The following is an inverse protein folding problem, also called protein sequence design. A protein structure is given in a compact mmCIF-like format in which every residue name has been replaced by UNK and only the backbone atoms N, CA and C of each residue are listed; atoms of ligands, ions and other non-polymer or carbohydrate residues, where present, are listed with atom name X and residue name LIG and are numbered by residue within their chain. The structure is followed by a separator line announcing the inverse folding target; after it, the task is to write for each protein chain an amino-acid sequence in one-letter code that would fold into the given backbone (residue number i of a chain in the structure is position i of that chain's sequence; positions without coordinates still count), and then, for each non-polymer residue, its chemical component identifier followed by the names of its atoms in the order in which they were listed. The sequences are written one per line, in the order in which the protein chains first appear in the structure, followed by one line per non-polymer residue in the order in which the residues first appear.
data_IF_486032529736
#
_entry.id   IF_486032529736
#
_cell.length_a   1.000
_cell.length_b   1.000
_cell.length_c   1.000
_cell.angle_alpha   90.00
_cell.angle_beta   90.00
_cell.angle_gamma   90.00
#
_symmetry.space_group_name_H-M   'P 1'
#
loop_
_entity.id
_entity.type
_entity.pdbx_description
1 polymer ?
#
# COMPACT_ATOMS: atom_id res chain seq x y z
N UNK A 1 -18.02 -0.86 -7.46
CA UNK A 1 -16.29 -0.73 -7.89
C UNK A 1 -15.62 -1.61 -7.31
N UNK A 2 -15.91 -2.71 -7.85
CA UNK A 2 -15.28 -4.13 -7.22
C UNK A 2 -14.59 -4.23 -6.02
N UNK A 3 -13.09 -3.78 -6.44
CA UNK A 3 -11.80 -3.51 -5.91
C UNK A 3 -11.94 -3.06 -4.65
N UNK A 4 -12.64 -1.56 -4.50
CA UNK A 4 -12.45 -0.52 -3.42
C UNK A 4 -13.49 -1.21 -2.80
N UNK A 5 -15.13 -2.03 -2.78
CA UNK A 5 -15.60 -2.47 -1.98
C UNK A 5 -15.32 -4.15 -1.78
N UNK A 6 -14.61 -4.57 -2.06
CA UNK A 6 -13.55 -5.78 -1.97
C UNK A 6 -12.87 -5.27 -0.46
N UNK A 7 -12.06 -4.19 -0.76
CA UNK A 7 -11.04 -3.72 0.21
C UNK A 7 -11.39 -3.38 1.49
N UNK A 8 -12.73 -2.53 1.57
CA UNK A 8 -13.71 -2.09 2.11
C UNK A 8 -13.81 -3.54 3.46
N UNK A 9 -14.51 -4.22 2.80
CA UNK A 9 -15.33 -5.36 3.06
C UNK A 9 -14.07 -6.42 4.14
N UNK A 10 -12.70 -6.70 3.31
CA UNK A 10 -12.11 -7.04 3.97
C UNK A 10 -10.94 -6.33 4.89
N UNK A 11 -11.13 -4.90 5.45
CA UNK A 11 -10.66 -3.81 6.19
C UNK A 11 -9.15 -3.69 5.66
N UNK A 12 -8.71 -3.95 4.36
CA UNK A 12 -7.04 -3.57 3.87
C UNK A 12 -7.45 -1.64 3.51
N UNK A 13 -6.22 -1.57 4.51
CA UNK A 13 -5.88 -0.18 4.31
C UNK A 13 -4.44 0.10 3.63
N UNK A 14 -3.60 -0.68 3.31
CA UNK A 14 -2.53 -0.43 3.16
C UNK A 14 -2.16 -0.72 1.37
N UNK A 15 -1.88 0.08 0.80
CA UNK A 15 -2.09 0.06 -1.08
C UNK A 15 -0.91 0.18 -1.39
N UNK A 16 0.14 -0.68 -1.57
CA UNK A 16 1.13 -1.17 -2.38
C UNK A 16 1.31 -0.58 -3.68
N UNK A 17 2.29 0.17 -4.00
CA UNK A 17 2.16 0.65 -5.39
C UNK A 17 4.16 0.99 -6.01
N UNK A 18 4.23 0.26 -6.61
CA UNK A 18 5.55 0.31 -7.42
C UNK A 18 5.84 2.12 -8.12
N UNK A 19 7.13 2.70 -7.70
CA UNK A 19 7.40 4.08 -7.97
C UNK A 19 7.11 4.47 -9.24
N UNK A 20 7.33 3.53 -10.08
CA UNK A 20 7.66 3.97 -11.75
C UNK A 20 5.87 4.00 -12.27
N UNK A 21 5.07 3.59 -11.27
CA UNK A 21 3.61 3.72 -12.16
C UNK A 21 2.93 5.46 -11.47
N UNK A 22 2.02 5.88 -11.79
CA UNK A 22 1.28 7.25 -11.64
C UNK A 22 0.32 6.56 -10.03
N UNK A 23 1.39 7.59 -9.03
CA UNK A 23 0.44 7.35 -8.15
C UNK A 23 -1.16 7.83 -7.87
N UNK A 24 -1.50 8.90 -8.64
CA UNK A 24 -2.88 8.91 -8.11
C UNK A 24 -4.24 8.01 -8.20
N UNK A 25 -3.82 6.86 -8.89
CA UNK A 25 -5.33 5.94 -9.07
C UNK A 25 -5.08 5.21 -7.77
N UNK A 26 -3.83 4.77 -6.87
CA UNK A 26 -3.52 4.33 -5.97
C UNK A 26 -3.78 4.70 -4.80
N UNK A 27 -3.88 6.87 -4.69
CA UNK A 27 -4.55 7.87 -4.05
C UNK A 27 -5.71 7.61 -3.86
N UNK A 28 -6.54 7.56 -5.57
CA UNK A 28 -7.64 7.97 -5.23
C UNK A 28 -8.49 6.23 -4.22
N UNK A 29 -7.87 5.24 -4.68
CA UNK A 29 -8.21 4.01 -3.97
C UNK A 29 -7.72 4.18 -2.80
N UNK A 30 -7.08 4.38 -1.75
CA UNK A 30 -6.57 4.81 -0.80
C UNK A 30 -7.34 5.61 0.23
N UNK A 31 -7.68 6.93 -0.21
CA UNK A 31 -9.19 7.35 0.18
C UNK A 31 -10.41 7.05 0.40
N UNK A 32 -10.33 5.79 -0.70
CA UNK A 32 -11.94 5.22 -0.79
C UNK A 32 -12.31 4.32 0.38
N UNK A 33 -10.82 4.05 1.06
CA UNK A 33 -10.82 3.10 1.95
C UNK A 33 -10.55 3.64 3.65
N UNK A 34 -9.93 4.52 3.13
CA UNK A 34 -9.39 5.07 4.38
C UNK A 34 -8.34 4.82 5.20
N UNK A 35 -7.49 4.26 4.22
CA UNK A 35 -5.87 3.85 4.02
C UNK A 35 -4.57 4.81 3.39
N UNK A 36 -3.77 4.37 3.28
CA UNK A 36 -3.03 4.63 2.97
C UNK A 36 -1.49 4.09 1.50
N UNK A 37 -0.91 5.04 0.86
CA UNK A 37 -0.59 4.56 -0.36
C UNK A 37 1.06 4.46 0.17
N UNK A 38 2.06 3.60 -0.07
CA UNK A 38 3.10 3.16 0.35
C UNK A 38 4.05 2.39 -1.22
N UNK A 39 5.10 3.72 -1.48
CA UNK A 39 5.18 3.03 -2.92
C UNK A 39 6.93 2.29 -2.91
N UNK A 40 6.75 1.32 -3.10
CA UNK A 40 7.72 0.33 -3.41
C UNK A 40 8.96 0.54 -4.65
N UNK A 41 9.73 0.66 -4.47
CA UNK A 41 11.04 0.73 -5.22
C UNK A 41 11.86 -0.99 -5.71
N UNK A 42 10.90 -1.89 -7.00
CA UNK A 42 11.44 -3.07 -7.05
C UNK A 42 12.75 -2.57 -7.41
N UNK A 43 13.67 -1.06 -7.84
CA UNK A 43 14.64 -1.05 -8.77
C UNK A 43 16.02 -0.75 -7.57
N UNK A 44 15.23 -0.45 -6.17
CA UNK A 44 16.07 0.11 -4.72
C UNK A 44 17.41 -0.83 -5.16
N UNK A 45 18.47 -0.40 -5.24
CA UNK A 45 19.79 -0.88 -4.90
C UNK A 45 19.60 -1.92 -3.65
N UNK A 46 19.54 -1.33 -2.68
CA UNK A 46 18.64 -1.69 -0.88
C UNK A 46 17.62 -2.30 -1.25
N UNK A 47 17.37 -3.63 -1.94
CA UNK A 47 16.00 -4.51 -1.82
C UNK A 47 15.28 -5.43 -0.09
N UNK A 48 16.47 -5.20 0.67
CA UNK A 48 16.17 -5.71 1.30
C UNK A 48 15.67 -4.84 2.49
N UNK A 49 16.48 -3.36 2.62
CA UNK A 49 15.68 -2.51 3.86
C UNK A 49 14.23 -2.08 3.09
N UNK A 50 13.80 -2.02 2.12
CA UNK A 50 12.33 -2.15 1.35
C UNK A 50 11.91 -3.37 1.55
N UNK A 51 12.27 -4.29 1.47
CA UNK A 51 11.52 -5.54 1.89
C UNK A 51 11.00 -5.32 3.83
N UNK A 52 12.01 -5.08 4.48
CA UNK A 52 12.02 -4.50 6.15
C UNK A 52 10.94 -3.25 6.40
N UNK A 53 10.90 -1.94 5.14
CA UNK A 53 9.93 -1.33 5.50
C UNK A 53 8.64 -1.87 5.20
N UNK A 54 8.87 -2.87 3.83
CA UNK A 54 7.30 -3.16 4.13
C UNK A 54 6.71 -4.09 5.23
N UNK A 55 7.27 -4.85 5.70
CA UNK A 55 7.13 -5.27 6.84
C UNK A 55 6.98 -4.71 8.05
N UNK A 56 7.27 -3.55 8.42
CA UNK A 56 6.97 -2.62 9.30
C UNK A 56 5.92 -1.94 8.86
N UNK A 57 5.32 -1.85 8.02
CA UNK A 57 4.34 -1.46 7.91
C UNK A 57 3.05 -2.43 7.50
N UNK A 58 2.90 -3.27 7.24
CA UNK A 58 1.91 -4.62 7.85
C UNK A 58 1.79 -4.50 9.02
N UNK A 59 3.00 -4.54 9.86
CA UNK A 59 2.85 -4.83 10.82
C UNK A 59 2.10 -3.70 11.95
N UNK A 60 2.79 -2.11 11.70
CA UNK A 60 1.84 -0.98 12.27
C UNK A 60 0.36 -1.07 12.26
N UNK A 61 0.03 -1.54 10.81
CA UNK A 61 -1.45 -1.82 10.05
C UNK A 61 -2.33 -2.79 10.72
N UNK A 62 -1.92 -4.27 11.43
CA UNK A 62 -2.47 -4.89 11.97
C UNK A 62 -2.38 -4.46 13.74
N UNK A 63 -1.57 -3.88 14.21
CA UNK A 63 -1.24 -3.49 15.82
C UNK A 63 -2.71 -2.72 16.29
N UNK A 64 -3.57 -2.28 15.35
CA UNK A 64 -4.48 -1.30 15.73
C UNK A 64 -5.68 -1.84 16.00
#
# INVERSE_FOLDING_TARGET
AKLIDYARAEGIRVIFIQSQFNTEAATAVARAVNGQVVSIDPLAEDYLDNLRQIAQLIKRSHDV
#
